data_IF_125131476114
#
_entry.id   IF_125131476114
#
_cell.length_a   1.000
_cell.length_b   1.000
_cell.length_c   1.000
_cell.angle_alpha   90.00
_cell.angle_beta   90.00
_cell.angle_gamma   90.00
#
_symmetry.space_group_name_H-M   'P 1'
#
loop_
_entity.id
_entity.type
_entity.pdbx_description
1 polymer ?
#
# COMPACT_ATOMS: atom_id res chain seq x y z
N UNK A 1 27.76 43.45 26.04
CA UNK A 1 26.66 43.36 25.91
C UNK A 1 25.99 42.55 24.36
N UNK A 2 26.33 44.12 23.32
CA UNK A 2 25.96 44.08 22.22
C UNK A 2 26.45 42.66 21.00
N UNK A 3 27.57 42.20 21.83
CA UNK A 3 27.57 40.52 21.28
C UNK A 3 26.79 39.64 21.35
N UNK A 4 26.31 39.91 22.60
CA UNK A 4 25.49 38.58 23.16
C UNK A 4 24.15 38.58 22.32
N UNK A 5 23.40 39.94 22.50
CA UNK A 5 22.10 40.13 21.75
C UNK A 5 22.10 40.04 20.09
N UNK A 6 23.61 40.54 19.43
CA UNK A 6 23.66 39.89 18.08
C UNK A 6 23.35 38.32 17.52
N UNK A 7 24.38 37.32 18.70
CA UNK A 7 24.33 35.93 18.76
C UNK A 7 22.63 35.40 18.88
N UNK A 8 22.00 35.19 20.36
CA UNK A 8 20.42 35.23 20.12
C UNK A 8 19.39 35.95 19.27
N UNK A 9 19.94 36.80 18.21
CA UNK A 9 19.55 37.18 17.28
C UNK A 9 19.05 36.18 15.75
N UNK A 10 20.40 35.63 15.79
CA UNK A 10 21.15 35.00 14.82
C UNK A 10 20.43 33.44 15.10
N UNK A 11 20.40 33.16 16.45
CA UNK A 11 19.91 31.79 16.95
C UNK A 11 18.39 31.66 16.55
N UNK A 12 17.38 32.79 16.72
CA UNK A 12 16.46 33.13 16.97
C UNK A 12 15.83 33.02 15.34
N UNK A 13 16.71 33.90 14.34
CA UNK A 13 16.51 33.80 12.93
C UNK A 13 16.78 32.59 12.29
N UNK A 14 17.41 31.79 13.19
CA UNK A 14 17.78 30.11 12.47
C UNK A 14 17.05 28.98 12.38
N UNK A 15 16.69 29.62 13.50
CA UNK A 15 15.48 29.03 14.25
C UNK A 15 14.03 29.19 13.75
N UNK A 16 13.83 30.53 13.70
CA UNK A 16 12.60 30.95 12.50
C UNK A 16 13.01 30.39 11.43
N UNK A 17 13.83 30.38 10.72
CA UNK A 17 14.20 29.45 9.25
C UNK A 17 13.99 28.21 9.16
N UNK A 18 14.16 27.69 10.43
CA UNK A 18 14.01 26.08 10.19
C UNK A 18 12.71 25.62 10.79
N UNK A 19 11.80 26.29 11.41
CA UNK A 19 10.10 26.39 11.65
C UNK A 19 9.74 26.78 10.35
N UNK A 20 10.49 27.62 9.69
CA UNK A 20 9.89 28.16 8.17
C UNK A 20 9.94 26.78 7.32
N UNK A 21 10.77 25.79 7.22
CA UNK A 21 10.42 24.63 6.54
C UNK A 21 9.45 23.72 7.19
N UNK A 22 8.50 23.92 8.47
CA UNK A 22 8.15 22.63 8.22
C UNK A 22 6.74 22.82 6.42
N UNK A 23 7.98 21.90 5.94
CA UNK A 23 7.05 21.68 4.71
C UNK A 23 5.51 21.20 4.64
N UNK A 24 5.03 22.68 3.99
CA UNK A 24 3.19 22.41 3.48
C UNK A 24 3.56 21.41 2.40
N UNK A 25 2.64 20.15 2.47
CA UNK A 25 2.65 19.11 1.06
C UNK A 25 2.31 20.19 0.06
N UNK A 26 2.61 19.16 -1.26
CA UNK A 26 2.49 19.73 -2.68
C UNK A 26 1.06 19.75 -2.80
N UNK A 27 0.00 20.33 -2.12
CA UNK A 27 -0.64 19.67 -2.50
C UNK A 27 -1.27 20.77 -4.06
N UNK A 28 -2.17 20.30 -4.93
CA UNK A 28 -1.92 20.60 -6.40
C UNK A 28 -2.65 22.23 -6.12
N UNK A 29 -2.30 23.12 -6.26
CA UNK A 29 -2.37 24.15 -6.95
C UNK A 29 -3.25 24.27 -8.10
N UNK A 30 -2.29 24.27 -9.20
CA UNK A 30 -3.29 23.99 -10.67
C UNK A 30 -2.73 22.80 -11.27
N UNK A 31 -3.72 22.30 -12.43
CA UNK A 31 -3.48 20.74 -13.00
C UNK A 31 -3.84 21.28 -13.87
N UNK A 32 -3.18 20.97 -15.27
CA UNK A 32 -4.15 21.45 -16.95
C UNK A 32 -3.24 20.18 -17.78
N UNK A 33 -4.20 20.11 -18.71
CA UNK A 33 -4.12 19.04 -19.50
C UNK A 33 -3.60 19.67 -20.84
N UNK A 34 -2.23 19.42 -21.38
CA UNK A 34 -2.06 20.21 -22.00
C UNK A 34 -2.13 19.21 -24.12
N UNK A 35 -1.91 20.29 -24.80
CA UNK A 35 -2.38 19.63 -26.20
C UNK A 35 -1.72 18.61 -26.31
N UNK A 36 -0.32 18.30 -25.73
CA UNK A 36 0.92 17.57 -26.40
C UNK A 36 0.49 16.06 -25.50
N UNK A 37 -0.11 15.64 -24.92
CA UNK A 37 -0.72 14.68 -23.97
C UNK A 37 0.18 14.70 -22.93
N UNK A 38 0.38 15.98 -22.37
CA UNK A 38 1.45 16.06 -21.05
C UNK A 38 0.26 16.63 -20.40
N UNK A 39 0.79 16.18 -19.00
CA UNK A 39 0.17 16.68 -17.96
C UNK A 39 0.87 17.81 -16.93
N UNK A 40 0.36 18.62 -16.99
CA UNK A 40 1.19 19.92 -16.05
C UNK A 40 0.64 20.03 -15.06
N UNK A 41 0.91 19.45 -13.31
CA UNK A 41 0.82 19.70 -12.36
C UNK A 41 1.81 20.89 -11.44
N UNK A 42 0.65 21.49 -11.27
CA UNK A 42 1.63 22.77 -10.41
C UNK A 42 1.25 23.05 -9.20
N UNK A 43 2.33 22.03 -7.93
CA UNK A 43 2.60 22.28 -6.49
C UNK A 43 2.17 23.55 -5.68
N UNK A 44 1.49 23.52 -4.65
CA UNK A 44 1.47 24.36 -3.82
C UNK A 44 2.85 25.24 -3.40
N UNK A 45 4.13 24.72 -3.45
CA UNK A 45 5.44 25.38 -3.50
C UNK A 45 5.94 25.65 -4.41
N UNK A 46 5.14 25.99 -5.63
CA UNK A 46 5.45 26.62 -6.79
C UNK A 46 6.57 25.58 -7.92
N UNK A 47 7.01 24.17 -7.45
CA UNK A 47 7.09 23.50 -8.16
C UNK A 47 5.76 22.39 -9.39
N UNK A 48 6.71 22.49 -10.55
CA UNK A 48 5.55 22.67 -11.77
C UNK A 48 6.37 21.17 -12.16
N UNK A 49 5.06 20.19 -12.65
CA UNK A 49 5.77 18.96 -13.05
C UNK A 49 4.75 19.06 -14.12
N UNK A 50 5.52 17.80 -15.33
CA UNK A 50 4.93 17.60 -16.30
C UNK A 50 5.35 16.32 -17.12
N UNK A 51 4.05 15.65 -16.69
CA UNK A 51 4.09 13.66 -17.16
C UNK A 51 3.27 13.24 -18.23
N UNK A 52 3.64 12.55 -18.90
CA UNK A 52 3.72 11.80 -19.87
C UNK A 52 2.00 11.11 -19.83
N UNK A 53 0.76 11.66 -19.88
CA UNK A 53 -0.36 10.72 -19.85
C UNK A 53 0.17 9.26 -20.07
N UNK A 54 0.79 8.63 -21.21
CA UNK A 54 0.79 7.29 -21.46
C UNK A 54 1.30 6.80 -20.70
N UNK A 55 2.19 7.31 -20.14
CA UNK A 55 3.33 6.73 -18.62
C UNK A 55 2.07 6.40 -17.12
N UNK A 56 0.92 7.14 -17.31
CA UNK A 56 0.12 7.27 -16.14
C UNK A 56 -1.02 5.77 -16.08
N UNK A 57 -1.34 5.79 -14.92
CA UNK A 57 -2.15 4.56 -14.97
C UNK A 57 -4.06 4.87 -15.24
N UNK A 58 -3.86 3.92 -15.88
CA UNK A 58 -5.43 4.08 -17.06
C UNK A 58 -6.24 3.01 -16.67
N UNK A 59 -7.34 3.41 -16.32
CA UNK A 59 -8.88 3.04 -16.10
C UNK A 59 -9.54 2.86 -17.36
N UNK A 60 -9.61 1.49 -17.79
CA UNK A 60 -10.69 1.71 -18.78
C UNK A 60 -11.96 0.92 -18.55
N UNK A 61 -12.56 0.69 -19.96
CA UNK A 61 -13.98 0.75 -20.38
C UNK A 61 -14.82 -0.24 -19.56
N UNK A 62 -14.21 -1.08 -17.87
CA UNK A 62 -15.13 -2.19 -17.58
C UNK A 62 -15.12 -1.51 -16.45
N UNK A 63 -15.35 -0.27 -15.82
CA UNK A 63 -14.93 0.00 -13.91
C UNK A 63 -16.02 -0.29 -13.69
N UNK A 64 -17.25 -1.27 -14.55
CA UNK A 64 -18.04 -2.31 -13.82
C UNK A 64 -17.44 -4.07 -13.78
N UNK A 65 -16.04 -3.50 -13.58
CA UNK A 65 -16.09 -5.54 -12.63
C UNK A 65 -17.18 -5.65 -11.94
N UNK A 66 -18.23 -6.15 -11.91
CA UNK A 66 -18.66 -6.77 -10.84
C UNK A 66 -17.87 -7.49 -9.87
N UNK A 67 -18.10 -6.40 -8.87
CA UNK A 67 -17.07 -6.71 -7.49
C UNK A 67 -17.89 -8.35 -6.89
N UNK A 68 -17.90 -9.09 -7.67
CA UNK A 68 -17.85 -10.54 -7.22
C UNK A 68 -17.32 -10.42 -5.82
N UNK A 69 -18.17 -10.49 -4.74
CA UNK A 69 -17.79 -10.49 -3.32
C UNK A 69 -16.54 -10.79 -2.77
N UNK A 70 -15.75 -11.08 -3.52
CA UNK A 70 -14.01 -11.85 -3.29
C UNK A 70 -13.07 -11.27 -3.66
N UNK A 71 -13.23 -9.80 -4.68
CA UNK A 71 -11.61 -8.96 -5.03
C UNK A 71 -12.29 -7.01 -4.44
N UNK A 72 -10.80 -6.75 -4.38
CA UNK A 72 -10.94 -5.17 -4.49
C UNK A 72 -10.40 -4.77 -5.35
N UNK A 73 -10.68 -3.50 -5.60
CA UNK A 73 -10.00 -2.88 -6.76
C UNK A 73 -9.07 -1.49 -5.98
N UNK A 74 -8.01 -1.70 -6.59
CA UNK A 74 -6.99 -1.03 -6.12
C UNK A 74 -6.43 -0.23 -7.26
N UNK A 75 -6.03 1.04 -6.84
CA UNK A 75 -5.21 2.22 -7.39
C UNK A 75 -3.92 2.46 -6.37
N UNK A 76 -3.15 2.59 -7.52
CA UNK A 76 -1.94 2.54 -6.82
C UNK A 76 -1.60 4.16 -6.41
N UNK A 77 -1.86 4.50 -5.61
CA UNK A 77 -2.08 6.22 -5.24
C UNK A 77 -0.80 5.86 -3.96
N UNK A 78 -0.56 7.34 -3.60
CA UNK A 78 0.32 7.92 -2.59
C UNK A 78 -1.11 7.87 -1.18
N UNK A 79 -0.28 7.93 -0.05
CA UNK A 79 -0.85 8.14 0.85
C UNK A 79 -0.88 9.36 1.53
N UNK A 80 -2.29 10.09 1.93
CA UNK A 80 -2.85 10.84 2.63
C UNK A 80 -1.97 11.68 3.42
N UNK A 81 -1.58 13.42 3.78
CA UNK A 81 -0.84 13.37 4.81
C UNK A 81 -1.75 13.25 6.43
N UNK A 82 -2.79 13.09 6.43
CA UNK A 82 -3.39 13.12 7.42
C UNK A 82 -3.58 12.27 8.12
N UNK A 83 -3.80 11.65 7.33
CA UNK A 83 -3.00 9.86 7.57
C UNK A 83 -1.38 9.34 7.91
N UNK A 84 -0.54 9.57 7.35
CA UNK A 84 0.81 9.74 7.62
C UNK A 84 1.14 10.44 8.92
N UNK A 85 0.44 11.55 9.41
CA UNK A 85 1.05 12.09 10.34
C UNK A 85 -0.12 11.55 11.88
N UNK A 86 -0.96 11.17 11.59
CA UNK A 86 -1.47 10.17 12.29
C UNK A 86 -1.16 8.90 12.98
N UNK A 87 -0.39 8.38 11.68
CA UNK A 87 0.35 7.05 12.36
C UNK A 87 1.87 7.96 13.12
N UNK A 88 2.02 9.06 12.52
CA UNK A 88 3.34 9.57 13.42
C UNK A 88 3.24 9.91 14.61
N UNK A 89 2.07 10.79 14.59
CA UNK A 89 1.70 11.22 16.24
C UNK A 89 1.43 10.03 17.27
N UNK A 90 1.05 8.97 16.82
CA UNK A 90 0.39 7.79 17.46
C UNK A 90 1.86 6.98 18.15
N UNK A 91 3.07 7.32 16.96
CA UNK A 91 4.32 6.46 17.45
C UNK A 91 4.81 7.12 18.88
N UNK A 92 4.90 8.43 18.70
CA UNK A 92 5.80 9.16 19.27
C UNK A 92 5.46 9.22 20.67
N UNK A 93 4.01 8.33 20.94
CA UNK A 93 3.90 8.06 22.47
C UNK A 93 3.54 6.94 22.83
N UNK A 94 4.81 5.89 22.74
CA UNK A 94 5.02 4.82 23.09
C UNK A 94 6.79 4.21 22.67
N UNK A 95 7.31 4.38 23.46
CA UNK A 95 8.14 3.05 23.59
C UNK A 95 9.15 3.28 25.38
N UNK A 96 8.86 4.19 26.37
CA UNK A 96 9.91 3.90 27.48
C UNK A 96 9.08 3.65 28.78
N UNK A 97 7.32 3.53 29.02
CA UNK A 97 6.40 3.40 29.85
C UNK A 97 5.50 2.30 30.04
N UNK A 98 5.67 1.13 28.90
CA UNK A 98 4.97 0.03 28.95
C UNK A 98 5.98 -1.35 29.39
N UNK A 99 6.46 -0.92 30.47
CA UNK A 99 6.68 -1.87 31.35
C UNK A 99 5.71 -2.14 32.09
N UNK A 100 4.51 -3.14 32.36
CA UNK A 100 4.39 -3.61 33.58
C UNK A 100 2.56 -2.89 33.19
N UNK A 101 1.85 -4.12 33.15
CA UNK A 101 0.63 -4.43 33.59
C UNK A 101 -0.68 -4.34 31.71
N UNK A 102 -0.17 -4.36 30.71
CA UNK A 102 -0.99 -4.54 29.96
C UNK A 102 -1.01 -5.61 28.90
N UNK A 103 -1.60 -6.86 28.86
CA UNK A 103 -1.27 -7.59 27.51
C UNK A 103 -0.83 -7.48 26.49
N UNK A 104 0.74 -7.85 26.50
CA UNK A 104 1.18 -7.84 24.93
C UNK A 104 0.21 -8.28 24.23
N UNK A 105 -0.23 -7.72 22.83
CA UNK A 105 -1.24 -7.76 21.81
C UNK A 105 -0.51 -9.39 21.15
N UNK A 106 -1.93 -10.02 21.72
CA UNK A 106 -1.21 -11.82 20.38
C UNK A 106 -1.25 -11.14 19.26
N UNK A 107 -0.09 -11.39 18.07
CA UNK A 107 -0.32 -11.28 17.09
C UNK A 107 -0.32 -12.48 16.57
N UNK A 108 -1.24 -12.52 16.66
CA UNK A 108 -2.09 -13.94 15.55
C UNK A 108 -1.73 -14.11 14.33
N UNK A 109 -2.15 -12.74 13.11
CA UNK A 109 -1.86 -12.63 12.19
C UNK A 109 -1.15 -10.99 11.58
N UNK A 110 -1.06 -11.25 10.73
CA UNK A 110 -0.35 -10.27 9.92
C UNK A 110 -1.29 -9.00 10.19
N UNK A 111 -2.55 -9.02 9.55
CA UNK A 111 -3.25 -7.86 10.03
C UNK A 111 -3.90 -7.56 11.07
N UNK A 112 -3.74 -8.20 11.77
CA UNK A 112 -4.28 -8.27 13.30
C UNK A 112 -2.78 -7.15 13.80
N UNK A 113 -1.80 -7.50 13.85
CA UNK A 113 -0.46 -6.97 13.95
C UNK A 113 -0.15 -5.71 13.70
N UNK A 114 -0.79 -5.27 12.37
CA UNK A 114 -0.64 -4.08 11.83
C UNK A 114 -1.82 -3.61 11.71
N UNK A 115 -3.07 -3.75 11.77
CA UNK A 115 -3.99 -2.97 11.69
C UNK A 115 -4.64 -1.71 13.12
N UNK A 116 -3.87 -2.54 14.27
CA UNK A 116 -4.14 -1.80 15.39
C UNK A 116 -3.20 -0.55 15.69
N UNK A 117 -2.07 -0.48 14.96
CA UNK A 117 -0.95 0.60 14.66
C UNK A 117 -1.26 1.34 13.11
N UNK A 118 -1.23 0.91 12.30
CA UNK A 118 -2.04 1.68 11.09
C UNK A 118 -3.24 2.03 10.88
N UNK A 119 -4.07 1.23 11.36
CA UNK A 119 -5.59 1.99 11.60
C UNK A 119 -5.96 1.53 9.52
N UNK A 120 -7.32 2.45 9.42
CA UNK A 120 -7.87 2.24 7.87
C UNK A 120 -7.99 0.66 7.71
N UNK A 121 -8.95 0.31 6.43
CA UNK A 121 -9.21 -0.86 5.80
C UNK A 121 -8.38 -1.66 5.13
N UNK A 122 -8.69 -2.91 4.42
CA UNK A 122 -7.46 -3.60 4.31
C UNK A 122 -6.79 -3.08 3.16
N UNK A 123 -7.62 -1.98 2.05
CA UNK A 123 -6.48 -1.26 1.27
C UNK A 123 -5.93 -0.32 1.75
N UNK A 124 -5.42 -0.12 2.89
CA UNK A 124 -4.04 0.79 3.75
C UNK A 124 -3.18 -0.35 3.89
N UNK A 125 -3.57 -1.42 4.57
CA UNK A 125 -2.80 -2.47 4.45
C UNK A 125 -1.96 -3.11 3.41
N UNK A 126 -2.83 -3.12 2.41
CA UNK A 126 -2.27 -3.52 1.11
C UNK A 126 -1.08 -2.56 0.67
N UNK A 127 -1.51 -1.35 0.37
CA UNK A 127 -0.66 -0.13 0.33
C UNK A 127 0.79 0.08 1.10
N UNK A 128 0.78 -0.11 2.28
CA UNK A 128 1.59 -0.18 3.55
C UNK A 128 2.58 -1.06 3.12
N UNK A 129 1.67 -2.26 2.91
CA UNK A 129 3.25 -3.65 2.66
C UNK A 129 3.69 -3.77 1.07
N UNK A 130 2.91 -3.30 0.39
CA UNK A 130 3.88 -2.89 -1.13
C UNK A 130 4.95 -2.20 -0.73
N UNK A 131 4.16 -0.85 -0.36
CA UNK A 131 5.03 0.29 -0.26
C UNK A 131 6.59 -0.56 0.61
N UNK A 132 6.55 -0.89 1.49
CA UNK A 132 7.56 -1.39 2.58
C UNK A 132 8.59 -2.76 1.46
N UNK A 133 7.70 -3.00 0.91
CA UNK A 133 8.78 -4.01 0.29
C UNK A 133 9.21 -3.27 -1.09
N UNK A 134 8.21 -2.53 -1.90
CA UNK A 134 8.88 -1.74 -2.93
C UNK A 134 10.16 -0.93 -2.76
N UNK A 135 10.46 -0.32 -1.59
CA UNK A 135 10.98 0.76 -0.65
C UNK A 135 12.21 0.08 -0.03
N UNK A 136 12.11 -1.57 -0.29
CA UNK A 136 13.33 -2.18 0.82
C UNK A 136 13.03 -2.09 2.27
N UNK A 137 12.15 -1.54 2.75
CA UNK A 137 12.53 -1.53 4.52
C UNK A 137 12.18 -3.12 4.62
N UNK A 138 11.30 -3.53 4.00
CA UNK A 138 11.02 -5.13 4.49
C UNK A 138 11.46 -6.15 3.46
N UNK A 139 12.60 -6.66 3.47
CA UNK A 139 13.06 -7.64 2.59
C UNK A 139 12.85 -9.06 3.32
N UNK A 140 12.38 -9.97 2.07
CA UNK A 140 11.80 -11.19 2.75
C UNK A 140 12.53 -12.08 2.61
N UNK A 141 13.91 -11.81 2.54
CA UNK A 141 15.42 -12.63 2.38
C UNK A 141 15.76 -12.42 3.46
N UNK A 142 15.80 -11.54 4.33
CA UNK A 142 15.92 -11.21 5.80
C UNK A 142 15.82 -12.49 6.50
N UNK A 143 17.56 -12.66 7.59
CA UNK A 143 17.57 -13.61 8.11
C UNK A 143 16.99 -14.51 9.28
N UNK A 144 15.74 -13.44 9.83
CA UNK A 144 14.39 -13.48 10.77
C UNK A 144 13.47 -14.53 10.25
N UNK A 145 13.42 -14.24 8.68
CA UNK A 145 12.51 -14.94 7.90
C UNK A 145 12.59 -16.72 7.64
N UNK A 146 14.20 -16.09 7.74
CA UNK A 146 14.70 -17.90 7.34
C UNK A 146 14.78 -19.18 8.22
N UNK A 147 14.52 -20.52 8.01
CA UNK A 147 13.69 -21.62 8.73
C UNK A 147 15.04 -21.99 9.51
N UNK A 148 15.25 -22.26 10.84
CA UNK A 148 16.80 -23.25 11.01
C UNK A 148 17.03 -24.38 10.18
N UNK A 149 17.80 -24.62 9.70
CA UNK A 149 18.40 -26.12 9.19
C UNK A 149 18.62 -26.88 10.25
N UNK A 150 17.65 -27.42 9.95
CA UNK A 150 16.99 -28.77 11.20
C UNK A 150 16.94 -30.24 9.99
N UNK A 151 17.15 -31.52 10.88
CA UNK A 151 17.29 -32.47 10.16
C UNK A 151 15.81 -33.32 10.66
N UNK A 152 15.46 -32.71 11.76
CA UNK A 152 14.15 -33.32 12.42
C UNK A 152 12.97 -33.22 11.42
N UNK A 153 11.94 -34.44 11.92
CA UNK A 153 10.78 -34.96 11.29
C UNK A 153 9.99 -35.15 11.53
N UNK A 154 8.73 -34.63 11.82
CA UNK A 154 7.76 -34.71 12.90
C UNK A 154 7.72 -36.78 12.19
N UNK A 155 6.93 -37.44 13.18
CA UNK A 155 6.40 -38.39 13.25
C UNK A 155 4.88 -38.89 14.46
N UNK A 156 3.76 -39.01 13.26
CA UNK A 156 3.46 -39.41 12.15
C UNK A 156 4.46 -37.61 11.25
N UNK A 157 4.30 -38.29 9.99
CA UNK A 157 4.62 -36.44 9.30
C UNK A 157 2.77 -36.23 8.89
N UNK A 158 3.07 -34.46 9.63
CA UNK A 158 2.25 -33.51 9.60
C UNK A 158 1.96 -33.19 7.73
N UNK A 159 0.53 -32.84 7.88
CA UNK A 159 0.23 -31.90 6.47
C UNK A 159 1.00 -30.86 6.44
N UNK A 160 0.88 -30.36 7.69
CA UNK A 160 2.14 -28.80 7.81
C UNK A 160 3.26 -29.40 7.16
N UNK A 161 4.01 -29.92 7.82
CA UNK A 161 5.42 -30.00 7.62
C UNK A 161 6.02 -30.83 5.98
N UNK A 162 4.97 -31.52 5.31
CA UNK A 162 4.76 -31.91 3.77
C UNK A 162 4.61 -30.75 2.74
N UNK A 163 3.92 -29.72 3.57
CA UNK A 163 3.59 -28.31 2.34
C UNK A 163 5.21 -27.64 2.41
N UNK A 164 6.06 -27.77 3.60
CA UNK A 164 6.91 -26.44 4.12
C UNK A 164 8.17 -26.92 4.00
N UNK A 165 8.14 -28.36 4.32
CA UNK A 165 10.15 -29.14 3.87
C UNK A 165 10.56 -28.72 2.55
N UNK A 166 10.18 -28.00 1.58
CA UNK A 166 10.99 -27.64 1.03
C UNK A 166 11.25 -25.75 0.68
N UNK A 167 10.63 -25.21 1.73
CA UNK A 167 10.48 -23.71 1.41
C UNK A 167 11.79 -23.59 2.74
N UNK A 168 13.19 -22.57 1.80
CA UNK A 168 14.33 -22.13 2.85
C UNK A 168 13.75 -21.11 3.90
N UNK A 169 12.51 -20.63 3.54
CA UNK A 169 12.16 -19.12 4.42
C UNK A 169 10.24 -19.96 5.49
N UNK A 170 10.35 -19.10 5.98
CA UNK A 170 8.49 -19.07 6.54
C UNK A 170 7.60 -19.05 5.87
N UNK A 171 8.36 -18.97 4.37
CA UNK A 171 7.13 -17.99 3.11
C UNK A 171 7.96 -19.13 1.86
N UNK A 172 6.54 -19.49 0.90
CA UNK A 172 7.41 -20.06 -0.02
C UNK A 172 8.12 -19.10 -0.94
N UNK A 173 9.45 -19.63 -0.88
CA UNK A 173 10.56 -18.27 -1.22
C UNK A 173 10.62 -18.14 -3.16
N UNK A 174 10.51 -19.65 -3.42
CA UNK A 174 11.08 -19.86 -5.20
C UNK A 174 9.28 -19.12 -5.35
N UNK A 175 9.33 -19.01 -6.96
CA UNK A 175 8.07 -18.18 -7.38
C UNK A 175 7.59 -20.35 -8.07
N UNK A 176 8.06 -21.18 -8.41
CA UNK A 176 7.85 -22.44 -8.81
C UNK A 176 6.60 -22.71 -7.42
N UNK A 177 7.79 -22.60 -6.12
CA UNK A 177 7.01 -23.06 -4.79
C UNK A 177 5.67 -22.63 -4.49
N UNK A 178 6.06 -20.92 -4.36
CA UNK A 178 4.50 -19.98 -4.52
C UNK A 178 3.15 -20.40 -5.38
N UNK A 179 3.33 -20.74 -6.68
CA UNK A 179 2.35 -21.34 -7.63
C UNK A 179 2.17 -22.35 -7.42
N UNK A 180 2.83 -23.77 -6.59
CA UNK A 180 2.48 -24.49 -6.07
C UNK A 180 1.31 -24.33 -5.33
N UNK A 181 2.05 -23.10 -4.01
CA UNK A 181 0.57 -23.24 -2.86
C UNK A 181 0.21 -23.13 -3.15
N UNK A 182 -0.28 -21.78 -3.96
CA UNK A 182 -1.33 -21.09 -5.14
C UNK A 182 -2.43 -22.16 -5.20
N UNK A 183 -1.92 -22.73 -6.32
CA UNK A 183 -3.18 -24.05 -6.91
C UNK A 183 -3.18 -24.89 -5.28
N UNK A 184 -3.32 -25.43 -4.50
CA UNK A 184 -2.94 -26.00 -3.84
C UNK A 184 -4.11 -25.70 -3.24
N UNK A 185 -4.21 -24.09 -2.69
CA UNK A 185 -5.12 -23.09 -2.06
C UNK A 185 -6.02 -23.12 -2.60
N UNK A 186 -6.24 -22.64 -4.01
CA UNK A 186 -7.19 -22.51 -4.92
C UNK A 186 -8.29 -24.57 -4.36
N UNK A 187 -7.78 -25.16 -4.87
CA UNK A 187 -8.40 -26.58 -4.80
C UNK A 187 -9.35 -26.84 -3.31
N UNK A 188 -8.38 -26.19 -2.63
CA UNK A 188 -8.74 -26.89 -0.87
C UNK A 188 -9.91 -25.66 -0.83
N UNK A 189 -10.14 -24.39 -1.39
CA UNK A 189 -10.63 -22.99 -1.35
C UNK A 189 -10.13 -22.15 -0.28
N UNK A 190 -8.63 -22.80 0.32
CA UNK A 190 -8.23 -21.82 1.05
C UNK A 190 -7.36 -20.61 1.15
N UNK A 191 -8.01 -19.51 0.06
CA UNK A 191 -7.19 -18.52 -0.57
C UNK A 191 -7.63 -17.23 0.33
N UNK A 192 -8.72 -17.41 1.66
CA UNK A 192 -8.78 -16.65 2.56
C UNK A 192 -8.22 -15.45 2.58
N UNK A 193 -6.36 -15.55 3.09
CA UNK A 193 -5.51 -14.72 3.31
C UNK A 193 -5.46 -13.85 1.99
N UNK A 194 -5.40 -14.22 0.59
CA UNK A 194 -5.73 -13.78 -0.41
C UNK A 194 -7.05 -13.08 -1.02
N UNK A 195 -7.75 -13.17 -0.44
CA UNK A 195 -8.77 -12.30 -0.54
C UNK A 195 -8.95 -11.07 -0.11
N UNK A 196 -9.16 -9.98 -1.23
CA UNK A 196 -8.76 -8.70 -0.86
C UNK A 196 -7.49 -8.41 -1.39
N UNK A 197 -6.37 -8.82 -2.16
CA UNK A 197 -5.01 -8.73 -2.70
C UNK A 197 -6.12 -8.61 -3.98
N UNK A 198 -5.81 -7.20 -4.83
CA UNK A 198 -5.92 -6.94 -5.93
C UNK A 198 -5.65 -7.93 -7.13
N UNK A 199 -6.98 -7.95 -8.35
CA UNK A 199 -6.41 -8.88 -9.28
C UNK A 199 -5.06 -9.14 -10.02
N UNK A 200 -4.91 -7.84 -10.15
CA UNK A 200 -3.51 -7.70 -11.61
C UNK A 200 -2.37 -7.96 -10.81
N UNK A 201 -2.62 -8.00 -9.17
CA UNK A 201 -0.88 -8.55 -8.58
C UNK A 201 -1.21 -10.19 -8.68
N UNK A 202 -2.47 -10.88 -8.27
CA UNK A 202 -2.66 -12.23 -8.69
C UNK A 202 -2.15 -13.02 -9.88
N UNK A 203 -2.77 -11.60 -10.99
CA UNK A 203 -2.61 -12.15 -12.95
C UNK A 203 -1.17 -12.23 -12.77
N UNK A 204 0.02 -10.93 -12.53
CA UNK A 204 1.48 -10.29 -12.84
C UNK A 204 1.98 -12.12 -11.95
N UNK A 205 1.59 -12.03 -10.88
CA UNK A 205 1.78 -13.48 -10.16
C UNK A 205 1.81 -15.09 -10.63
N UNK A 206 0.60 -15.01 -11.38
CA UNK A 206 0.47 -16.21 -12.15
C UNK A 206 1.30 -16.00 -13.50
N UNK A 207 1.21 -15.05 -13.93
CA UNK A 207 1.94 -15.11 -15.12
C UNK A 207 3.38 -15.09 -15.04
N UNK A 208 4.12 -14.66 -13.84
CA UNK A 208 5.70 -15.01 -14.07
C UNK A 208 6.15 -16.13 -13.66
N UNK A 209 7.00 -16.40 -14.20
CA UNK A 209 7.86 -17.04 -13.84
C UNK A 209 9.24 -17.19 -12.97
N UNK A 210 10.08 -18.20 -12.84
CA UNK A 210 11.07 -17.74 -11.74
C UNK A 210 12.10 -16.92 -12.39
N UNK A 211 12.28 -17.38 -13.92
CA UNK A 211 13.43 -16.67 -14.42
C UNK A 211 12.78 -15.29 -14.78
N UNK A 212 11.48 -14.98 -15.14
CA UNK A 212 11.15 -13.58 -15.14
C UNK A 212 11.01 -12.99 -13.84
N UNK A 213 10.92 -13.40 -12.65
CA UNK A 213 11.03 -12.84 -11.70
C UNK A 213 12.69 -12.26 -11.25
N UNK A 214 13.67 -12.87 -11.89
CA UNK A 214 15.14 -12.67 -11.68
C UNK A 214 14.76 -11.26 -12.64
N UNK A 215 14.44 -11.21 -13.92
CA UNK A 215 14.73 -10.65 -14.89
C UNK A 215 14.50 -8.80 -13.97
N UNK A 216 12.84 -9.22 -13.64
CA UNK A 216 12.54 -8.13 -13.05
C UNK A 216 13.55 -7.37 -11.46
N UNK A 217 13.94 -8.51 -11.09
CA UNK A 217 14.69 -7.95 -9.35
C UNK A 217 15.84 -7.58 -10.28
N UNK A 218 16.76 -7.80 -11.56
CA UNK A 218 17.80 -7.76 -12.14
C UNK A 218 17.59 -6.07 -12.56
N UNK A 219 16.59 -5.79 -13.00
CA UNK A 219 15.99 -4.53 -14.24
C UNK A 219 15.48 -3.52 -13.19
N UNK A 220 15.60 -3.64 -11.78
CA UNK A 220 15.17 -2.59 -10.68
C UNK A 220 13.56 -2.55 -10.42
N UNK A 221 12.86 -3.63 -11.79
CA UNK A 221 11.42 -3.25 -11.46
C UNK A 221 10.75 -3.59 -9.95
N UNK A 222 10.99 -2.41 -8.99
CA UNK A 222 10.70 -2.91 -7.94
C UNK A 222 9.34 -2.84 -7.28
N UNK A 223 8.02 -1.81 -8.15
CA UNK A 223 6.92 -2.28 -7.78
C UNK A 223 6.23 -3.79 -8.14
N UNK A 224 6.67 -4.26 -9.53
CA UNK A 224 6.22 -5.41 -10.14
C UNK A 224 6.97 -6.68 -8.93
N UNK A 225 8.12 -6.58 -8.46
CA UNK A 225 8.61 -7.40 -7.59
C UNK A 225 7.73 -7.42 -6.31
N UNK A 226 7.68 -6.22 -5.41
CA UNK A 226 7.08 -5.81 -4.13
C UNK A 226 5.32 -6.18 -4.46
N UNK A 227 4.79 -6.60 -5.58
CA UNK A 227 3.68 -6.95 -5.69
C UNK A 227 3.06 -8.44 -5.72
N UNK A 228 4.40 -9.05 -6.57
CA UNK A 228 4.70 -10.84 -6.44
C UNK A 228 5.72 -11.07 -5.12
N UNK A 229 6.02 -10.40 -4.24
CA UNK A 229 6.70 -10.78 -3.06
C UNK A 229 5.52 -10.33 -2.02
N UNK A 230 4.35 -9.62 -2.14
CA UNK A 230 3.50 -9.72 -1.40
C UNK A 230 2.64 -10.72 -1.61
N UNK A 231 2.34 -11.59 -2.54
CA UNK A 231 1.21 -12.45 -2.39
C UNK A 231 2.05 -13.81 -2.09
N UNK A 232 3.65 -13.76 -2.22
CA UNK A 232 4.29 -14.64 -1.58
C UNK A 232 4.08 -14.65 -0.13
N UNK A 233 4.22 -14.04 0.43
CA UNK A 233 4.18 -13.50 1.76
C UNK A 233 2.88 -14.22 2.45
N UNK A 234 2.01 -13.48 2.14
CA UNK A 234 0.53 -14.03 1.91
C UNK A 234 0.06 -15.56 1.81
N UNK A 235 0.72 -15.99 1.25
CA UNK A 235 0.72 -17.25 1.08
C UNK A 235 1.18 -18.05 2.20
N UNK A 236 2.51 -17.69 2.59
CA UNK A 236 3.41 -17.93 3.87
C UNK A 236 2.51 -17.28 5.52
N UNK A 237 2.05 -16.13 5.12
CA UNK A 237 1.56 -15.71 6.18
C UNK A 237 0.81 -16.95 7.21
N UNK A 238 0.03 -17.89 7.20
CA UNK A 238 0.06 -18.73 8.38
C UNK A 238 1.32 -19.38 8.72
N UNK A 239 1.99 -19.52 8.64
CA UNK A 239 3.07 -20.27 9.18
C UNK A 239 4.31 -19.23 9.56
N UNK A 240 3.79 -18.04 9.73
CA UNK A 240 5.09 -16.85 9.89
C UNK A 240 4.20 -17.06 11.74
N UNK A 241 5.80 -17.13 12.97
CA UNK A 241 5.73 -17.15 13.99
C UNK A 241 5.20 -15.49 14.56
N UNK A 242 5.32 -15.28 16.33
CA UNK A 242 5.34 -14.14 16.69
C UNK A 242 6.48 -13.13 15.80
N UNK A 243 7.66 -13.49 16.63
CA UNK A 243 8.76 -12.65 15.84
C UNK A 243 8.80 -12.68 14.33
N UNK A 244 8.58 -13.90 13.71
CA UNK A 244 8.65 -12.88 12.23
C UNK A 244 7.19 -11.67 12.06
N UNK A 245 5.87 -12.08 12.68
CA UNK A 245 5.22 -10.92 12.52
C UNK A 245 5.29 -9.61 12.99
N UNK A 246 5.96 -9.89 14.01
CA UNK A 246 6.59 -8.86 14.49
C UNK A 246 7.24 -7.76 13.89
N UNK A 247 8.93 -8.75 13.59
CA UNK A 247 9.62 -7.80 12.87
C UNK A 247 8.67 -6.98 11.04
N UNK A 248 7.88 -8.21 10.36
CA UNK A 248 7.20 -7.45 9.21
C UNK A 248 6.66 -6.20 9.87
N UNK A 249 5.80 -6.26 11.10
CA UNK A 249 5.01 -4.96 11.42
C UNK A 249 5.77 -3.89 11.62
N UNK A 250 7.15 -4.14 12.46
CA UNK A 250 8.11 -2.95 12.93
C UNK A 250 8.61 -2.26 11.43
N UNK A 251 8.85 -2.92 10.50
CA UNK A 251 9.45 -2.92 9.26
C UNK A 251 8.02 -1.91 8.12
N UNK A 252 7.32 -2.20 8.60
CA UNK A 252 6.60 -1.95 7.28
C UNK A 252 5.92 -0.28 8.16
N UNK A 253 5.97 -0.28 9.28
CA UNK A 253 5.60 0.89 9.97
C UNK A 253 6.85 2.01 10.12
N UNK A 254 7.87 1.30 9.96
CA UNK A 254 9.43 1.65 9.49
C UNK A 254 9.14 2.84 8.04
N UNK A 255 8.80 2.20 7.20
CA UNK A 255 8.56 2.32 5.41
C UNK A 255 7.48 3.76 5.98
N UNK A 256 6.35 3.63 6.67
CA UNK A 256 5.05 4.72 6.42
C UNK A 256 5.67 5.61 7.20
N UNK A 257 6.78 5.49 8.40
CA UNK A 257 7.04 6.59 8.69
C UNK A 257 8.47 7.52 8.13
N UNK A 258 8.62 6.44 7.13
CA UNK A 258 9.77 7.02 6.51
C UNK A 258 8.79 7.80 4.77
N UNK A 259 7.65 7.19 4.97
CA UNK A 259 7.34 7.45 3.45
C UNK A 259 7.09 9.03 3.50
N UNK A 260 7.84 9.56 2.29
CA UNK A 260 7.96 10.94 2.08
C UNK A 260 6.75 11.56 1.75
N UNK A 261 6.04 12.48 2.54
CA UNK A 261 4.78 12.99 2.42
C UNK A 261 4.37 14.08 1.57
N UNK A 262 6.02 14.33 1.21
CA UNK A 262 5.74 15.12 0.22
C UNK A 262 6.07 14.61 -1.46
N UNK A 263 5.67 13.31 -1.79
CA UNK A 263 5.60 12.79 -2.93
C UNK A 263 4.11 13.44 -3.63
N UNK A 264 4.55 13.24 -4.92
CA UNK A 264 3.90 13.79 -5.88
C UNK A 264 2.48 12.85 -5.66
N UNK A 265 1.32 13.66 -5.99
CA UNK A 265 0.18 13.68 -5.84
C UNK A 265 -0.28 12.27 -7.13
N UNK A 266 -0.85 11.43 -6.50
CA UNK A 266 -0.66 10.36 -7.70
C UNK A 266 -2.19 10.38 -8.67
N UNK A 267 -1.92 10.95 -9.90
CA UNK A 267 -2.99 11.27 -11.15
C UNK A 267 -3.12 9.59 -11.88
N UNK A 268 -3.92 9.42 -11.81
CA UNK A 268 -4.69 8.23 -12.66
C UNK A 268 -5.62 8.91 -13.86
N UNK A 269 -5.89 8.62 -14.90
CA UNK A 269 -6.44 8.43 -15.75
C UNK A 269 -7.81 8.05 -16.24
N UNK A 270 -8.98 8.33 -16.29
CA UNK A 270 -10.54 7.93 -16.52
C UNK A 270 -10.79 8.09 -18.13
N UNK A 271 -10.50 7.31 -18.39
CA UNK A 271 -10.46 6.89 -19.98
C UNK A 271 -11.99 7.51 -20.28
N UNK A 272 -13.13 6.97 -19.75
CA UNK A 272 -14.32 6.89 -19.96
C UNK A 272 -15.20 8.37 -19.91
N UNK A 273 -14.55 8.99 -18.85
CA UNK A 273 -14.84 10.27 -18.67
C UNK A 273 -13.65 11.46 -18.96
N UNK A 274 -12.40 11.27 -19.93
CA UNK A 274 -11.96 11.81 -20.55
C UNK A 274 -10.87 12.74 -19.83
N UNK A 275 -10.61 12.15 -18.30
CA UNK A 275 -10.54 13.15 -17.19
C UNK A 275 -9.34 12.47 -16.60
N UNK A 276 -8.16 13.39 -16.07
CA UNK A 276 -7.05 12.93 -15.11
C UNK A 276 -7.56 13.41 -13.71
N UNK A 277 -7.57 12.43 -12.75
CA UNK A 277 -7.89 12.59 -11.59
C UNK A 277 -6.62 12.30 -10.44
N UNK A 278 -6.23 13.29 -9.96
CA UNK A 278 -5.43 13.26 -8.61
C UNK A 278 -6.45 12.79 -7.29
N UNK A 279 -5.60 11.69 -7.09
CA UNK A 279 -6.24 10.64 -6.06
C UNK A 279 -4.90 10.31 -4.69
N UNK A 280 -5.62 10.33 -3.58
CA UNK A 280 -4.77 9.49 -2.41
C UNK A 280 -5.52 9.14 -1.80
N UNK A 281 -4.57 8.47 -0.47
CA UNK A 281 -5.18 7.01 0.34
C UNK A 281 -5.69 8.28 1.74
N UNK A 282 -6.70 8.23 1.76
CA UNK A 282 -6.88 8.73 3.11
C UNK A 282 -8.05 8.06 4.47
N UNK A 283 -7.73 8.37 5.27
CA UNK A 283 -8.09 7.19 6.40
C UNK A 283 -9.57 6.32 5.95
N UNK A 284 -10.62 6.98 5.19
CA UNK A 284 -11.69 6.47 5.03
C UNK A 284 -11.79 5.65 3.54
N UNK A 285 -10.83 5.80 3.14
CA UNK A 285 -10.48 5.08 1.80
C UNK A 285 -9.57 6.34 0.69
N UNK A 286 -10.44 5.75 -0.74
CA UNK A 286 -9.35 6.65 -1.82
C UNK A 286 -10.21 8.14 -1.71
N UNK A 287 -9.72 9.46 -1.84
CA UNK A 287 -9.91 10.90 -1.61
C UNK A 287 -9.46 11.30 -2.95
N UNK A 288 -10.13 11.85 -3.71
CA UNK A 288 -9.93 13.20 -4.57
C UNK A 288 -8.99 14.15 -4.43
N UNK A 289 -8.93 14.52 -5.12
CA UNK A 289 -7.99 15.95 -4.43
C UNK A 289 -8.24 17.07 -5.50
N UNK A 290 -8.44 16.17 -6.88
CA UNK A 290 -8.01 17.52 -8.22
C UNK A 290 -8.46 16.55 -9.07
N UNK A 291 -9.70 16.98 -9.97
CA UNK A 291 -10.15 16.35 -11.58
C UNK A 291 -9.68 17.96 -12.38
N UNK A 292 -9.46 17.09 -13.82
CA UNK A 292 -9.34 17.95 -14.81
C UNK A 292 -9.60 17.24 -15.93
N UNK A 293 -10.37 17.82 -16.80
CA UNK A 293 -10.67 17.22 -18.00
C UNK A 293 -9.58 17.96 -19.33
N UNK A 294 -9.56 16.59 -20.43
CA UNK A 294 -8.90 17.09 -21.42
C UNK A 294 -9.38 17.99 -22.16
N UNK A 295 -10.70 18.07 -22.51
CA UNK A 295 -11.65 18.67 -23.53
C UNK A 295 -12.69 19.79 -22.56
N UNK A 296 -12.01 20.44 -21.37
CA UNK A 296 -12.64 21.05 -20.45
C UNK A 296 -12.91 22.13 -21.08
N UNK A 297 -11.79 22.51 -21.93
CA UNK A 297 -11.89 24.46 -22.56
C UNK A 297 -13.29 24.25 -23.46
N UNK A 298 -13.34 22.89 -24.28
CA UNK A 298 -14.76 22.79 -25.51
C UNK A 298 -15.70 22.31 -24.66
N UNK A 299 -16.28 21.98 -23.77
CA UNK A 299 -17.22 21.12 -22.92
C UNK A 299 -17.79 22.54 -21.89
N UNK A 300 -19.32 22.23 -22.14
CA UNK A 300 -19.75 23.26 -21.15
C UNK A 300 -20.07 22.60 -19.76
N UNK A 301 -20.31 23.92 -18.70
CA UNK A 301 -19.99 23.25 -17.11
C UNK A 301 -21.03 22.62 -16.72
N UNK A 302 -22.40 22.47 -17.65
CA UNK A 302 -23.26 21.36 -16.78
C UNK A 302 -22.86 20.25 -17.13
N UNK A 303 -21.81 19.81 -18.35
CA UNK A 303 -21.44 18.30 -19.01
C UNK A 303 -20.83 17.88 -18.16
N UNK A 304 -19.74 19.19 -17.53
CA UNK A 304 -18.33 18.89 -16.81
C UNK A 304 -18.96 18.52 -15.05
N UNK A 305 -20.01 19.20 -14.89
CA UNK A 305 -20.51 18.89 -13.72
C UNK A 305 -21.09 17.43 -13.78
N UNK A 306 -21.87 17.03 -14.36
CA UNK A 306 -22.82 15.06 -14.54
C UNK A 306 -21.04 14.80 -14.65
N UNK A 307 -20.29 14.80 -15.13
CA UNK A 307 -19.19 14.13 -15.82
C UNK A 307 -18.46 14.28 -13.74
N UNK A 308 -18.28 14.92 -12.98
CA UNK A 308 -17.90 14.98 -11.97
C UNK A 308 -18.40 14.81 -10.57
N UNK A 309 -19.92 14.33 -10.68
CA UNK A 309 -20.34 14.04 -10.25
C UNK A 309 -20.51 12.48 -10.38
N UNK A 310 -20.44 11.51 -11.71
CA UNK A 310 -19.88 10.51 -12.09
C UNK A 310 -18.41 9.80 -11.03
N UNK A 311 -18.12 10.45 -11.45
CA UNK A 311 -16.85 10.01 -11.24
C UNK A 311 -16.23 10.18 -9.52
N UNK A 312 -17.09 10.97 -8.77
CA UNK A 312 -17.04 10.99 -7.22
C UNK A 312 -17.84 9.99 -6.61
N UNK A 313 -19.20 9.43 -7.63
CA UNK A 313 -20.31 8.74 -7.39
C UNK A 313 -19.02 7.18 -7.38
N UNK A 314 -18.16 7.16 -8.35
CA UNK A 314 -17.48 5.69 -8.96
C UNK A 314 -16.38 5.69 -7.59
N UNK A 315 -15.82 6.61 -7.32
CA UNK A 315 -15.10 6.63 -6.24
C UNK A 315 -15.52 6.40 -4.94
N UNK A 316 -17.00 6.32 -4.91
CA UNK A 316 -17.31 6.54 -3.91
C UNK A 316 -18.04 4.76 -3.39
N UNK A 317 -18.52 4.44 -4.41
CA UNK A 317 -18.67 2.88 -4.61
C UNK A 317 -17.60 1.65 -4.60
N UNK A 318 -16.51 2.79 -5.17
CA UNK A 318 -15.20 1.35 -4.77
C UNK A 318 -14.75 1.37 -3.22
N UNK A 319 -15.12 2.96 -2.67
CA UNK A 319 -14.60 2.83 -1.14
C UNK A 319 -15.74 1.39 -0.51
N UNK A 320 -16.49 1.74 -0.73
CA UNK A 320 -18.16 1.28 -0.41
C UNK A 320 -18.02 -0.54 -0.16
N UNK A 321 -17.62 -0.84 -1.45
CA UNK A 321 -17.30 -1.98 -1.75
C UNK A 321 -16.28 -2.94 -1.55
N UNK A 322 -14.86 -2.12 -1.59
CA UNK A 322 -13.96 -2.57 -0.42
C UNK A 322 -13.89 -2.57 0.80
N UNK A 323 -14.70 -1.88 1.58
CA UNK A 323 -15.12 -1.81 3.19
C UNK A 323 -16.17 -3.55 3.12
N UNK A 324 -17.28 -3.72 2.01
CA UNK A 324 -17.96 -4.86 2.11
C UNK A 324 -16.86 -6.09 2.20
N UNK A 325 -16.00 -5.92 0.97
CA UNK A 325 -14.93 -7.07 0.91
C UNK A 325 -14.04 -7.33 2.36
N UNK A 326 -13.80 -6.16 2.94
CA UNK A 326 -12.95 -6.10 3.93
C UNK A 326 -13.64 -6.60 5.14
N UNK A 327 -15.35 -6.20 5.61
CA UNK A 327 -16.12 -6.64 6.57
C UNK A 327 -16.50 -8.25 6.21
N UNK A 328 -16.60 -8.75 5.13
CA UNK A 328 -16.47 -10.59 4.95
C UNK A 328 -15.36 -11.07 5.11
N UNK A 329 -14.00 -10.61 5.04
CA UNK A 329 -13.12 -11.12 5.71
C UNK A 329 -13.08 -11.23 7.11
N UNK A 330 -13.19 -10.51 7.55
CA UNK A 330 -12.90 -10.40 9.22
C UNK A 330 -13.93 -11.74 10.04
N UNK A 331 -15.16 -11.30 9.11
CA UNK A 331 -16.46 -12.18 9.30
C UNK A 331 -15.49 -13.60 9.35
N UNK A 332 -15.40 -14.39 7.96
CA UNK A 332 -14.69 -15.22 7.97
C UNK A 332 -13.27 -15.54 8.61
N UNK A 333 -12.99 -14.65 8.86
CA UNK A 333 -11.62 -15.14 10.45
C UNK A 333 -12.46 -15.23 11.99
N UNK A 334 -13.22 -14.50 12.28
CA UNK A 334 -13.45 -14.30 13.59
C UNK A 334 -14.54 -15.58 13.83
N UNK A 335 -15.35 -15.86 12.76
CA UNK A 335 -16.66 -16.78 13.00
C UNK A 335 -16.25 -18.48 13.61
N UNK A 336 -14.62 -19.00 13.04
CA UNK A 336 -14.56 -19.95 13.09
C UNK A 336 -14.00 -20.15 14.89
N UNK A 337 -14.89 -19.45 15.67
CA UNK A 337 -14.80 -19.68 17.41
C UNK A 337 -15.93 -20.01 17.60
N UNK A 338 -16.77 -21.10 16.83
CA UNK A 338 -18.00 -21.72 17.67
C UNK A 338 -17.64 -23.15 17.46
#
# INVERSE_FOLDING_TARGET
MKRLIAVVIIVLSAKAAAFAQQGLQPTIAAMRWGADYKLHVKLANDSDYVVDVRGLYHTGKDLFIDTTNNSATYYPVSLDKEFVDYIKSKRIYNDDSRADSLAQPSYKTLWSALHGNLGGGYIHFINCMVYALESQNLRLTDPILMRPSTKWKPKPMTSTYKRTRKWTYYYPNTQQLALKEYKLRKKTGDLKDLQGVPQPFIDLFLSTNQSDYEKLVANRRMREVAQIELVKLLLGAKYLGEDQIRYISSRVLIAVMKYNVNTMPSVIIFDDYNAAVALSLGVNGYKIEKIVYSDGEVVTGTELEGRTELIEALIKRINEANERVFRKKLQLYYQRKK
#
